data_IF_514410385404
#
_entry.id   IF_514410385404
#
_cell.length_a   1.000
_cell.length_b   1.000
_cell.length_c   1.000
_cell.angle_alpha   90.00
_cell.angle_beta   90.00
_cell.angle_gamma   90.00
#
_symmetry.space_group_name_H-M   'P 1'
#
loop_
_entity.id
_entity.type
_entity.pdbx_description
1 polymer ?
#
# COMPACT_ATOMS: atom_id res chain seq x y z
N UNK A 1 22.68 -10.68 7.61
CA UNK A 1 21.52 -10.26 6.67
C UNK A 1 20.10 -9.75 7.68
N UNK A 2 20.00 -10.75 8.14
CA UNK A 2 18.37 -10.56 8.62
C UNK A 2 17.99 -9.18 9.84
N UNK A 3 19.24 -9.14 10.58
CA UNK A 3 19.22 -7.71 11.47
C UNK A 3 19.56 -6.41 10.42
N UNK A 4 19.90 -6.33 9.10
CA UNK A 4 20.05 -5.49 8.01
C UNK A 4 19.06 -5.14 7.49
N UNK A 5 18.26 -6.11 7.12
CA UNK A 5 17.07 -6.30 6.79
C UNK A 5 15.86 -5.72 7.71
N UNK A 6 15.88 -6.15 8.93
CA UNK A 6 15.08 -5.89 9.86
C UNK A 6 15.42 -4.13 10.26
N UNK A 7 16.19 -3.44 10.29
CA UNK A 7 16.71 -2.26 11.11
C UNK A 7 17.01 -1.36 9.16
N UNK A 8 16.33 -1.94 8.33
CA UNK A 8 16.88 -0.51 7.31
C UNK A 8 15.99 0.23 6.98
N UNK A 9 15.91 1.65 6.61
CA UNK A 9 15.18 2.75 6.97
C UNK A 9 14.11 2.19 5.71
N UNK A 10 14.32 1.59 4.57
CA UNK A 10 13.31 1.63 3.49
C UNK A 10 11.99 0.36 4.16
N UNK A 11 12.39 -0.84 4.93
CA UNK A 11 11.69 -1.99 5.46
C UNK A 11 10.95 -1.06 6.64
N UNK A 12 11.73 -0.14 7.43
CA UNK A 12 11.20 0.52 8.37
C UNK A 12 9.76 1.36 7.72
N UNK A 13 10.12 1.77 6.92
CA UNK A 13 9.21 2.98 6.22
C UNK A 13 7.99 2.06 5.77
N UNK A 14 7.99 0.96 5.29
CA UNK A 14 7.10 0.16 5.03
C UNK A 14 6.33 -1.06 5.83
N UNK A 15 7.23 -1.37 6.79
CA UNK A 15 6.33 -2.30 7.79
C UNK A 15 6.41 -1.80 9.01
N UNK A 16 6.82 -0.90 9.55
CA UNK A 16 7.20 -0.64 11.02
C UNK A 16 7.54 0.96 10.75
N UNK A 17 6.35 1.78 10.37
CA UNK A 17 6.36 3.16 9.74
C UNK A 17 6.34 4.21 11.20
N UNK A 18 6.21 3.82 12.74
CA UNK A 18 6.55 4.43 13.35
C UNK A 18 7.62 4.28 14.35
N UNK A 19 8.57 3.10 13.55
CA UNK A 19 10.17 3.00 14.12
C UNK A 19 11.17 3.33 13.25
N UNK A 20 10.98 3.90 11.74
CA UNK A 20 11.23 4.45 10.76
C UNK A 20 12.51 5.69 11.43
N UNK A 21 13.46 5.98 11.21
CA UNK A 21 14.05 7.44 11.59
C UNK A 21 14.09 7.35 12.94
N UNK A 22 13.50 6.75 13.79
CA UNK A 22 13.62 6.65 15.14
C UNK A 22 14.14 5.55 16.08
N UNK A 23 14.73 4.98 15.12
CA UNK A 23 15.50 3.83 15.54
C UNK A 23 17.03 3.68 14.69
N UNK A 24 17.72 2.97 15.36
CA UNK A 24 19.43 2.63 14.09
C UNK A 24 19.69 1.66 14.61
N UNK A 25 20.63 1.16 14.15
CA UNK A 25 21.09 -0.56 14.22
C UNK A 25 22.57 -0.19 14.65
N UNK A 26 23.24 1.31 14.78
CA UNK A 26 24.05 1.13 15.59
C UNK A 26 23.97 2.03 17.24
N UNK A 27 24.89 0.57 18.16
CA UNK A 27 24.64 1.16 19.35
C UNK A 27 25.26 2.32 19.59
N UNK A 28 24.70 3.74 20.44
CA UNK A 28 25.56 4.63 21.10
C UNK A 28 26.52 4.47 21.40
N UNK A 29 26.96 3.43 22.56
CA UNK A 29 27.90 2.98 23.14
C UNK A 29 28.92 2.43 22.70
N UNK A 30 29.28 2.14 20.99
CA UNK A 30 29.87 1.16 20.71
C UNK A 30 30.17 0.11 20.59
N UNK A 31 29.33 -1.06 21.06
CA UNK A 31 29.00 -2.24 21.43
C UNK A 31 28.44 -2.49 19.91
N UNK A 32 28.79 -3.62 19.26
CA UNK A 32 28.34 -4.31 18.36
C UNK A 32 27.19 -4.20 18.48
N UNK A 33 26.53 -3.88 16.96
CA UNK A 33 25.24 -3.75 16.62
C UNK A 33 24.84 -4.85 16.63
N UNK A 34 25.39 -5.92 16.18
CA UNK A 34 24.87 -7.74 16.55
C UNK A 34 26.04 -8.41 16.50
N UNK A 35 25.74 -9.49 17.46
CA UNK A 35 26.67 -10.32 18.07
C UNK A 35 25.70 -11.33 18.58
N UNK A 36 26.23 -12.93 17.98
CA UNK A 36 25.76 -14.17 18.94
C UNK A 36 24.52 -14.43 18.70
N UNK A 37 23.99 -14.15 17.36
CA UNK A 37 22.46 -14.41 17.11
C UNK A 37 21.53 -13.00 17.14
N UNK A 38 21.87 -12.24 18.17
CA UNK A 38 21.47 -10.81 19.02
C UNK A 38 21.65 -9.84 18.02
N UNK A 39 20.66 -9.10 17.72
CA UNK A 39 20.70 -7.51 17.25
C UNK A 39 19.96 -6.58 18.17
N UNK A 40 20.84 -5.93 18.47
CA UNK A 40 20.73 -4.25 19.48
C UNK A 40 20.20 -3.22 18.35
N UNK A 41 19.07 -2.40 18.69
CA UNK A 41 18.59 -1.44 18.16
C UNK A 41 18.78 -0.09 19.17
N UNK A 42 19.06 0.98 18.78
CA UNK A 42 19.12 2.31 19.58
C UNK A 42 17.69 3.26 19.36
N UNK A 43 17.29 3.90 20.74
CA UNK A 43 16.59 4.73 19.86
C UNK A 43 17.02 5.97 19.69
N UNK A 44 16.38 6.74 18.73
CA UNK A 44 17.25 8.16 18.54
C UNK A 44 16.56 9.53 19.24
N UNK A 45 15.63 8.95 20.10
CA UNK A 45 14.56 9.71 21.00
C UNK A 45 14.58 9.16 22.20
N UNK A 46 13.93 9.64 23.54
CA UNK A 46 13.73 8.55 24.56
C UNK A 46 12.87 7.55 23.83
N UNK A 47 13.40 6.31 24.83
CA UNK A 47 12.47 5.20 25.41
C UNK A 47 11.09 5.54 25.16
N UNK A 48 10.93 6.37 26.12
CA UNK A 48 9.54 6.32 26.73
C UNK A 48 8.66 6.86 26.11
N UNK A 49 9.39 8.51 24.92
CA UNK A 49 8.79 8.94 23.96
C UNK A 49 8.59 8.09 22.72
N UNK A 50 9.28 6.91 22.29
CA UNK A 50 9.53 5.76 20.98
C UNK A 50 8.20 5.44 21.68
N UNK A 51 8.36 4.47 22.76
CA UNK A 51 6.77 3.57 22.90
C UNK A 51 5.90 4.28 22.97
N UNK A 52 5.32 5.51 23.43
CA UNK A 52 4.12 6.03 22.95
C UNK A 52 3.74 6.32 21.35
N UNK A 53 4.99 7.08 21.00
CA UNK A 53 4.79 6.94 19.93
C UNK A 53 3.74 5.50 18.62
N UNK A 54 4.94 4.89 18.92
CA UNK A 54 4.19 3.17 18.46
C UNK A 54 2.88 3.46 19.00
N UNK A 55 2.61 2.97 20.36
CA UNK A 55 1.59 2.77 20.83
C UNK A 55 0.58 4.46 20.31
N UNK A 56 0.80 5.48 20.05
CA UNK A 56 -0.27 6.16 19.44
C UNK A 56 -0.60 5.29 18.01
N UNK A 57 0.76 5.31 16.97
CA UNK A 57 0.35 4.90 16.20
C UNK A 57 -0.50 3.70 15.30
N UNK A 58 -0.12 3.09 16.39
CA UNK A 58 -1.25 1.54 16.33
C UNK A 58 -2.17 1.44 17.04
N UNK A 59 -3.19 2.69 17.79
CA UNK A 59 -4.01 2.79 18.08
C UNK A 59 -4.49 3.84 16.93
N UNK A 60 -4.15 4.22 16.42
CA UNK A 60 -4.51 5.11 14.97
C UNK A 60 -5.12 4.11 13.67
N UNK A 61 -3.72 3.27 13.23
CA UNK A 61 -4.08 2.33 12.42
C UNK A 61 -5.26 1.48 12.64
N UNK A 62 -5.18 1.02 14.29
CA UNK A 62 -6.14 0.36 14.52
C UNK A 62 -7.37 0.61 14.63
N UNK A 63 -7.20 1.80 14.72
CA UNK A 63 -8.88 2.79 14.66
C UNK A 63 -9.39 3.26 13.76
N UNK A 64 -8.32 3.40 12.30
CA UNK A 64 -9.01 3.66 11.07
C UNK A 64 -9.62 2.13 10.68
N UNK A 65 -8.86 1.16 10.64
CA UNK A 65 -8.85 -0.51 10.11
C UNK A 65 -10.58 -0.60 10.89
N UNK A 66 -10.80 -0.72 11.63
CA UNK A 66 -11.77 -1.02 13.04
C UNK A 66 -13.18 -0.06 12.71
N UNK A 67 -12.60 1.39 11.81
CA UNK A 67 -14.05 2.33 11.68
C UNK A 67 -14.25 1.90 10.19
N UNK A 68 -13.24 1.30 9.23
CA UNK A 68 -13.82 1.04 7.52
C UNK A 68 -14.14 -0.49 7.31
N UNK A 69 -13.75 -1.47 8.23
CA UNK A 69 -13.62 -2.89 8.24
C UNK A 69 -14.73 -3.61 9.09
N UNK A 70 -15.17 -4.93 8.51
CA UNK A 70 -16.25 -5.74 8.88
C UNK A 70 -14.89 -6.80 9.67
N UNK A 71 -15.18 -7.86 10.75
CA UNK A 71 -14.31 -8.98 10.79
C UNK A 71 -14.29 -9.94 10.29
N UNK A 72 -15.03 -10.25 9.48
CA UNK A 72 -15.57 -11.33 8.14
C UNK A 72 -15.46 -10.74 6.78
N UNK A 73 -15.05 -9.77 6.43
CA UNK A 73 -14.18 -8.86 4.95
C UNK A 73 -13.45 -9.88 4.55
N UNK A 74 -13.93 -10.33 3.55
CA UNK A 74 -13.44 -10.89 2.64
C UNK A 74 -12.03 -10.19 1.68
N UNK A 75 -11.19 -10.72 1.34
CA UNK A 75 -9.89 -9.60 0.68
C UNK A 75 -10.30 -8.70 -0.07
N UNK A 76 -11.44 -9.36 -1.15
CA UNK A 76 -12.10 -8.22 -1.89
C UNK A 76 -12.52 -6.91 -1.53
N UNK A 77 -12.97 -7.03 -0.38
CA UNK A 77 -13.55 -6.31 0.02
C UNK A 77 -13.26 -5.51 0.98
N UNK A 78 -12.06 -5.86 1.98
CA UNK A 78 -10.92 -5.42 2.61
C UNK A 78 -9.97 -4.50 1.20
N UNK A 79 -9.95 -4.95 0.31
CA UNK A 79 -9.47 -4.17 -0.80
C UNK A 79 -10.18 -3.05 -1.22
N UNK A 80 -11.46 -3.21 -1.54
CA UNK A 80 -11.98 -2.22 -2.18
C UNK A 80 -12.63 -1.12 -1.19
N UNK A 81 -13.07 -1.45 -0.02
CA UNK A 81 -13.40 -0.52 1.18
C UNK A 81 -12.28 0.22 1.67
N UNK A 82 -10.42 0.03 1.36
CA UNK A 82 -9.43 0.50 1.69
C UNK A 82 -9.04 1.59 0.57
N UNK A 83 -9.45 1.23 -0.74
CA UNK A 83 -8.94 1.75 -2.00
C UNK A 83 -10.38 3.04 -1.86
N UNK A 84 -11.46 3.63 -1.51
CA UNK A 84 -12.33 4.00 -1.57
C UNK A 84 -12.25 4.80 -0.12
N UNK A 85 -11.56 4.35 0.59
CA UNK A 85 -11.09 5.05 2.25
C UNK A 85 -9.70 6.07 1.70
N UNK A 86 -8.78 5.34 0.71
CA UNK A 86 -7.68 6.39 0.12
C UNK A 86 -8.34 7.32 -0.70
N UNK A 87 -9.26 6.94 -1.49
CA UNK A 87 -9.64 8.13 -2.53
C UNK A 87 -10.20 9.31 -1.74
N UNK A 88 -10.61 9.23 -0.98
CA UNK A 88 -11.31 10.60 -0.24
C UNK A 88 -10.52 11.29 0.85
N UNK A 89 -9.85 10.47 1.66
CA UNK A 89 -8.95 10.88 2.83
C UNK A 89 -7.47 11.29 2.52
N UNK A 90 -6.76 11.01 1.17
CA UNK A 90 -5.62 11.51 1.64
C UNK A 90 -5.24 12.25 0.06
N UNK A 91 -4.36 13.34 -0.02
CA UNK A 91 -4.77 14.80 -0.67
C UNK A 91 -2.75 14.40 -1.56
N UNK A 92 -2.82 14.83 -2.53
CA UNK A 92 -1.60 14.55 -3.37
C UNK A 92 -0.59 15.69 -3.60
N UNK A 93 0.26 15.67 -3.02
CA UNK A 93 1.26 17.24 -2.95
C UNK A 93 2.65 16.70 -4.01
N UNK A 94 3.08 17.46 -5.18
CA UNK A 94 3.97 17.19 -5.76
C UNK A 94 5.23 17.71 -5.18
N UNK A 95 5.20 18.63 -4.20
CA UNK A 95 6.33 18.97 -3.20
C UNK A 95 6.25 18.36 -2.06
N UNK A 96 6.03 17.56 -1.50
CA UNK A 96 5.99 16.47 -0.50
C UNK A 96 7.44 16.23 -0.01
N UNK A 97 8.37 16.27 -0.83
CA UNK A 97 10.00 15.38 -0.56
C UNK A 97 10.67 16.93 -0.68
N UNK A 98 10.72 17.39 0.64
CA UNK A 98 12.19 17.96 0.97
C UNK A 98 11.71 18.16 2.53
N UNK A 99 12.52 17.80 3.58
CA UNK A 99 12.65 17.96 5.02
C UNK A 99 12.03 17.66 5.78
N UNK A 100 11.29 16.08 6.03
CA UNK A 100 10.57 15.53 6.86
C UNK A 100 11.76 14.87 7.73
N UNK A 101 11.61 14.83 9.09
CA UNK A 101 12.40 13.95 10.00
C UNK A 101 11.64 12.85 10.10
N UNK A 102 11.03 12.40 9.91
CA UNK A 102 10.31 11.13 10.03
C UNK A 102 9.93 10.59 8.34
N UNK A 103 9.91 8.95 8.69
CA UNK A 103 9.71 8.16 7.38
C UNK A 103 8.49 8.54 6.66
N UNK A 104 8.40 8.34 5.32
CA UNK A 104 6.94 9.16 4.14
C UNK A 104 5.75 8.19 4.93
N UNK A 105 5.62 6.90 4.83
CA UNK A 105 4.49 6.23 5.37
C UNK A 105 4.14 6.25 6.76
N UNK A 106 4.44 6.74 7.66
CA UNK A 106 4.08 7.12 9.17
C UNK A 106 3.46 8.88 8.91
N UNK A 107 4.62 10.14 8.21
CA UNK A 107 4.04 11.22 7.66
C UNK A 107 2.85 10.89 6.83
N UNK A 108 2.54 9.93 5.95
CA UNK A 108 1.40 10.36 4.74
C UNK A 108 0.02 9.98 5.59
N UNK A 109 0.74 8.88 6.58
CA UNK A 109 -0.93 8.31 7.64
C UNK A 109 -1.46 9.39 8.48
N UNK A 110 -0.63 10.20 8.98
CA UNK A 110 -1.00 10.55 9.97
C UNK A 110 -1.17 12.41 9.58
N UNK A 111 -0.87 12.86 8.32
CA UNK A 111 -1.08 14.30 7.89
C UNK A 111 -2.13 13.95 6.59
N UNK A 112 -1.74 12.74 6.05
CA UNK A 112 -3.45 12.62 4.37
C UNK A 112 -2.52 13.05 3.84
N UNK A 113 -1.69 13.32 3.61
CA UNK A 113 -0.68 13.74 2.33
C UNK A 113 0.51 13.20 1.67
N UNK A 114 0.63 12.95 0.31
CA UNK A 114 1.86 11.95 -0.48
C UNK A 114 1.68 12.24 -1.70
N UNK A 115 2.95 11.68 -2.32
CA UNK A 115 3.25 11.22 -3.66
C UNK A 115 3.09 10.11 -4.42
N UNK A 116 2.59 9.71 -5.06
CA UNK A 116 2.35 8.44 -5.81
C UNK A 116 2.68 6.89 -5.19
N UNK A 117 4.34 7.29 -4.67
CA UNK A 117 5.22 6.04 -4.19
C UNK A 117 4.57 5.87 -2.87
N UNK A 118 4.17 7.20 -1.93
CA UNK A 118 3.98 7.08 -0.44
C UNK A 118 2.37 6.72 -0.57
N UNK A 119 1.26 6.74 -1.37
CA UNK A 119 -0.14 6.23 -1.61
C UNK A 119 -0.23 5.21 -1.82
N UNK A 120 1.25 4.39 -2.21
CA UNK A 120 0.96 3.44 -2.94
C UNK A 120 1.74 2.14 -1.58
N UNK A 121 2.33 2.72 -0.64
CA UNK A 121 3.22 2.32 0.20
C UNK A 121 1.80 2.23 1.23
N UNK A 122 0.95 3.62 1.56
CA UNK A 122 0.27 3.46 2.55
C UNK A 122 -1.24 2.83 2.41
N UNK A 123 -1.59 2.44 1.17
CA UNK A 123 -2.70 1.11 1.09
C UNK A 123 -1.80 -0.15 0.66
N UNK A 124 -0.78 -0.44 0.68
CA UNK A 124 0.16 -1.39 0.61
C UNK A 124 0.04 -2.17 1.95
N UNK A 125 0.51 -0.81 2.72
CA UNK A 125 0.35 -0.95 4.51
C UNK A 125 -1.09 -1.51 5.12
N UNK A 126 -1.89 -0.78 4.64
CA UNK A 126 -3.10 -0.79 5.39
C UNK A 126 -3.83 -2.16 5.17
N UNK A 127 -3.73 -2.51 3.72
CA UNK A 127 -3.91 -4.02 3.31
C UNK A 127 -3.11 -5.13 4.16
N UNK A 128 -1.85 -5.27 4.02
CA UNK A 128 -1.04 -6.11 5.13
C UNK A 128 -1.23 -6.20 6.73
N UNK A 129 -1.95 -4.66 7.44
CA UNK A 129 -2.67 -4.91 8.55
C UNK A 129 -3.91 -5.60 8.70
N UNK A 130 -4.72 -5.65 7.56
CA UNK A 130 -5.77 -6.24 7.42
C UNK A 130 -5.45 -7.95 7.05
N UNK A 131 -4.61 -8.12 6.60
CA UNK A 131 -4.38 -9.50 6.39
C UNK A 131 -4.12 -9.80 4.56
N UNK A 132 -3.94 -8.93 3.91
CA UNK A 132 -4.00 -8.81 2.66
C UNK A 132 -2.92 -9.05 1.89
N UNK A 133 -2.07 -9.61 1.34
CA UNK A 133 -0.54 -9.75 1.18
C UNK A 133 -0.52 -8.30 -0.07
N UNK A 134 0.01 -7.41 -0.13
CA UNK A 134 0.32 -5.95 -0.42
C UNK A 134 1.86 -5.42 -0.22
N UNK A 135 2.43 -5.17 -1.42
CA UNK A 135 3.71 -3.95 -1.49
C UNK A 135 3.70 -3.23 -2.75
N UNK A 136 4.47 -2.31 -2.16
CA UNK A 136 4.63 -0.95 -3.24
C UNK A 136 5.40 -1.40 -4.38
N UNK A 137 5.07 -1.27 -5.26
CA UNK A 137 5.75 -1.52 -6.97
C UNK A 137 5.93 0.35 -7.66
N UNK A 138 6.54 0.46 -8.18
CA UNK A 138 6.80 1.37 -9.00
C UNK A 138 7.23 1.18 -10.21
N UNK A 139 7.36 2.04 -11.69
CA UNK A 139 7.89 2.08 -12.68
C UNK A 139 9.01 3.53 -12.75
N UNK A 140 10.02 3.21 -13.57
CA UNK A 140 11.12 4.53 -13.36
C UNK A 140 11.81 3.98 -14.88
N UNK A 141 11.17 5.31 -16.31
CA UNK A 141 11.82 5.24 -17.23
C UNK A 141 11.84 7.05 -17.76
N UNK A 142 12.31 7.34 -18.79
CA UNK A 142 12.30 9.00 -19.03
C UNK A 142 11.20 9.15 -19.40
N UNK A 143 9.81 8.30 -19.58
CA UNK A 143 8.89 8.74 -19.82
C UNK A 143 7.36 9.23 -18.65
N UNK A 144 7.81 7.79 -17.57
CA UNK A 144 7.23 8.59 -16.86
C UNK A 144 8.21 7.82 -15.46
N UNK A 145 7.79 8.31 -13.99
CA UNK A 145 8.17 7.59 -12.81
C UNK A 145 6.58 7.46 -11.82
N UNK A 146 6.34 6.49 -11.49
CA UNK A 146 4.95 6.10 -10.93
C UNK A 146 4.63 5.38 -10.12
N UNK A 147 4.33 5.14 -8.34
CA UNK A 147 4.20 4.39 -7.85
C UNK A 147 3.00 3.66 -7.53
N UNK A 148 3.05 2.46 -7.13
CA UNK A 148 1.35 1.81 -7.02
C UNK A 148 1.56 1.15 -6.09
N UNK A 149 0.16 -0.17 -5.93
CA UNK A 149 0.47 -1.03 -5.31
C UNK A 149 0.03 -2.53 -5.85
N UNK A 150 1.03 -3.16 -5.42
CA UNK A 150 0.57 -4.69 -5.92
C UNK A 150 -0.16 -5.27 -5.07
N UNK A 151 -0.95 -6.10 -5.26
CA UNK A 151 -1.79 -7.15 -3.84
C UNK A 151 -2.18 -8.46 -4.21
N UNK A 152 -2.32 -9.30 -3.88
CA UNK A 152 -2.70 -11.10 -4.20
C UNK A 152 -4.26 -11.17 -3.07
N UNK A 153 -4.83 -11.46 -4.18
CA UNK A 153 -6.43 -11.87 -3.99
C UNK A 153 -6.46 -13.43 -4.16
N UNK A 154 -6.87 -14.54 -3.66
CA UNK A 154 -7.05 -15.73 -3.59
C UNK A 154 -5.77 -16.34 -4.18
N UNK A 155 -4.35 -15.56 -4.18
CA UNK A 155 -3.24 -16.31 -4.46
C UNK A 155 -3.23 -15.73 -5.94
N UNK A 156 -3.71 -14.86 -6.79
CA UNK A 156 -3.76 -13.83 -7.70
C UNK A 156 -3.06 -12.72 -7.45
N UNK A 157 -2.50 -12.46 -8.31
CA UNK A 157 -1.83 -10.80 -8.33
C UNK A 157 -2.50 -9.76 -9.31
N UNK A 158 -2.29 -8.61 -8.72
CA UNK A 158 -3.23 -7.38 -9.22
C UNK A 158 -2.73 -5.97 -9.30
N UNK A 159 -3.02 -5.24 -9.76
CA UNK A 159 -2.49 -3.86 -9.43
C UNK A 159 -3.92 -2.56 -9.20
N UNK A 160 -3.56 -2.46 -8.02
CA UNK A 160 -4.27 -1.16 -7.76
C UNK A 160 -3.88 0.42 -7.56
N UNK A 161 -4.09 0.72 -8.33
CA UNK A 161 -3.56 2.70 -7.76
C UNK A 161 -4.43 3.51 -7.14
N UNK A 162 -3.64 3.80 -5.82
CA UNK A 162 -4.79 4.65 -4.76
C UNK A 162 -4.56 5.90 -5.23
N UNK A 163 -3.50 6.65 -6.05
CA UNK A 163 -2.96 8.09 -6.57
C UNK A 163 -4.28 8.64 -8.06
N UNK A 164 -4.31 7.65 -8.80
CA UNK A 164 -5.39 7.80 -9.76
C UNK A 164 -6.69 7.84 -9.33
N UNK A 165 -7.13 7.15 -8.02
CA UNK A 165 -8.49 7.24 -7.71
C UNK A 165 -8.71 8.40 -7.06
N UNK A 166 -7.90 9.21 -6.33
CA UNK A 166 -8.02 10.41 -5.62
C UNK A 166 -8.94 11.67 -5.99
N UNK A 167 -10.03 12.07 -5.48
CA UNK A 167 -11.50 12.43 -5.69
C UNK A 167 -12.18 13.06 -4.50
N UNK A 168 -12.59 14.05 -4.65
CA UNK A 168 -13.86 14.76 -3.73
C UNK A 168 -14.66 13.37 -3.22
N UNK A 169 -15.41 13.54 -2.20
CA UNK A 169 -16.24 12.99 -1.09
C UNK A 169 -17.86 12.34 -2.01
N UNK A 170 -17.77 13.91 -2.93
CA UNK A 170 -19.33 14.25 -3.86
C UNK A 170 -19.16 13.28 -5.33
N UNK A 171 -17.69 13.21 -5.72
CA UNK A 171 -17.38 12.50 -6.76
C UNK A 171 -17.87 11.16 -6.96
N UNK A 172 -17.94 10.43 -7.98
CA UNK A 172 -17.81 9.03 -8.04
C UNK A 172 -16.85 8.10 -7.76
N UNK A 173 -16.55 7.30 -7.21
CA UNK A 173 -15.01 6.26 -7.22
C UNK A 173 -14.94 5.42 -8.65
N UNK A 174 -14.29 6.14 -8.92
CA UNK A 174 -13.97 4.85 -10.10
C UNK A 174 -13.22 3.73 -10.20
N UNK A 175 -13.48 2.62 -10.60
CA UNK A 175 -13.19 1.27 -10.88
C UNK A 175 -12.00 0.94 -11.72
N UNK A 176 -11.65 2.05 -12.69
CA UNK A 176 -10.17 2.11 -14.09
C UNK A 176 -9.17 1.19 -13.28
N UNK A 177 -8.50 1.91 -12.24
CA UNK A 177 -7.40 1.50 -11.52
C UNK A 177 -7.72 0.46 -10.57
N UNK A 178 -8.62 -0.22 -10.33
CA UNK A 178 -8.97 -1.08 -9.13
C UNK A 178 -8.39 -2.34 -9.54
N UNK A 179 -7.86 -3.36 -8.79
CA UNK A 179 -7.49 -4.53 -9.41
C UNK A 179 -6.96 -5.27 -11.11
N UNK A 180 -6.42 -4.20 -11.11
CA UNK A 180 -6.52 -4.05 -12.96
C UNK A 180 -5.11 -5.59 -13.41
N UNK A 181 -5.14 -6.31 -14.25
CA UNK A 181 -3.94 -6.57 -14.84
C UNK A 181 -2.79 -5.94 -15.26
N UNK A 182 -1.56 -6.87 -15.31
CA UNK A 182 -0.61 -6.39 -15.63
C UNK A 182 -0.56 -5.55 -16.87
N UNK A 183 -1.28 -6.22 -17.96
CA UNK A 183 -1.17 -5.57 -19.09
C UNK A 183 -2.57 -4.42 -19.37
N UNK A 184 -3.32 -4.21 -18.42
CA UNK A 184 -4.14 -3.13 -18.57
C UNK A 184 -3.08 -1.70 -17.60
N UNK A 185 -2.28 -2.33 -16.70
CA UNK A 185 -1.50 -1.35 -15.95
C UNK A 185 -0.38 -0.83 -16.81
N UNK A 186 0.40 -1.47 -18.00
CA UNK A 186 1.19 -1.29 -19.13
C UNK A 186 0.29 -0.27 -19.92
N UNK A 187 -1.01 -0.58 -20.37
CA UNK A 187 -1.65 0.27 -21.22
C UNK A 187 -1.63 1.98 -20.61
N UNK A 188 -1.05 1.77 -19.45
CA UNK A 188 -1.19 3.21 -18.76
C UNK A 188 0.45 3.88 -18.68
N UNK A 189 1.20 3.24 -19.58
CA UNK A 189 2.02 4.14 -19.45
C UNK A 189 3.34 3.77 -18.90
N UNK A 190 3.30 2.47 -17.84
CA UNK A 190 4.29 1.97 -16.93
C UNK A 190 4.01 0.69 -17.29
N UNK A 191 4.73 0.23 -17.95
CA UNK A 191 4.69 -1.74 -17.98
C UNK A 191 5.23 -2.42 -17.19
N UNK A 192 5.22 -3.76 -16.97
CA UNK A 192 5.31 -4.50 -15.78
C UNK A 192 6.86 -4.72 -16.24
N UNK A 193 7.54 -4.74 -16.87
CA UNK A 193 8.59 -4.63 -17.38
C UNK A 193 9.62 -3.75 -16.69
N UNK A 194 9.25 -2.58 -16.87
CA UNK A 194 9.83 -1.40 -16.03
C UNK A 194 9.39 -1.44 -14.68
N UNK A 195 9.22 -2.39 -13.58
CA UNK A 195 8.38 -2.63 -12.33
C UNK A 195 9.79 -2.38 -11.64
N UNK A 196 9.76 -1.89 -10.37
CA UNK A 196 10.85 -2.12 -9.48
C UNK A 196 10.34 -2.04 -7.96
N UNK A 197 10.39 -2.96 -7.39
CA UNK A 197 9.72 -3.15 -5.74
C UNK A 197 10.91 -3.87 -5.07
N UNK A 198 11.12 -3.01 -3.95
CA UNK A 198 12.18 -3.48 -2.78
C UNK A 198 11.29 -4.31 -1.96
N UNK A 199 12.35 -6.03 -2.35
CA UNK A 199 12.05 -7.29 -2.04
C UNK A 199 13.13 -7.12 -0.56
N UNK A 200 14.08 -6.79 -0.39
CA UNK A 200 15.37 -6.09 0.52
C UNK A 200 16.10 -5.44 0.74
N UNK A 201 16.24 -4.46 1.95
CA UNK A 201 16.82 -3.17 1.64
C UNK A 201 18.27 -3.51 0.47
N UNK A 202 17.98 -2.60 -0.44
CA UNK A 202 19.40 -2.62 -1.58
C UNK A 202 19.18 -3.92 -2.27
N UNK A 203 17.95 -4.53 -2.30
CA UNK A 203 17.64 -5.57 -3.30
C UNK A 203 16.32 -5.33 -4.26
N UNK A 204 16.33 -5.28 -5.21
CA UNK A 204 15.20 -4.88 -5.76
C UNK A 204 14.64 -5.97 -6.93
N UNK A 205 13.79 -6.17 -7.58
CA UNK A 205 12.65 -7.11 -8.01
C UNK A 205 13.93 -7.65 -9.42
N UNK A 206 14.34 -6.55 -10.31
CA UNK A 206 15.26 -6.28 -11.31
C UNK A 206 16.39 -7.38 -11.01
N UNK A 207 17.05 -7.34 -10.11
CA UNK A 207 18.51 -8.28 -9.45
C UNK A 207 17.57 -9.38 -8.75
N UNK A 208 15.79 -10.11 -8.93
CA UNK A 208 15.60 -11.28 -8.39
C UNK A 208 15.09 -12.06 -9.43
N UNK A 209 14.60 -13.42 -9.58
CA UNK A 209 13.97 -14.09 -10.20
C UNK A 209 12.62 -14.27 -10.04
N UNK A 210 11.45 -13.14 -9.10
CA UNK A 210 10.51 -12.75 -8.99
C UNK A 210 9.80 -12.56 -10.24
N UNK A 211 8.55 -12.99 -10.27
CA UNK A 211 7.75 -12.01 -11.64
C UNK A 211 6.54 -12.10 -10.76
N UNK A 212 6.29 -10.93 -10.91
CA UNK A 212 4.64 -10.38 -10.77
C UNK A 212 4.02 -10.18 -11.58
N UNK A 213 3.36 -11.49 -11.47
CA UNK A 213 2.35 -11.84 -12.29
C UNK A 213 0.79 -11.13 -11.85
N UNK A 214 0.33 -10.25 -13.14
CA UNK A 214 -1.32 -10.12 -12.61
C UNK A 214 -2.09 -10.38 -13.74
N UNK A 215 -2.37 -11.80 -14.57
CA UNK A 215 -3.16 -11.72 -15.40
C UNK A 215 -4.25 -12.56 -15.40
N UNK A 216 -5.16 -12.33 -14.46
CA UNK A 216 -6.16 -12.85 -14.03
C UNK A 216 -7.24 -11.68 -14.14
N UNK A 217 -8.24 -12.00 -14.71
CA UNK A 217 -9.38 -10.87 -15.34
C UNK A 217 -10.26 -11.06 -14.38
N UNK A 218 -10.66 -11.90 -13.04
CA UNK A 218 -12.12 -12.03 -11.96
C UNK A 218 -12.56 -10.87 -11.93
N UNK A 219 -11.42 -10.55 -11.28
CA UNK A 219 -11.71 -9.00 -10.51
C UNK A 219 -11.86 -7.31 -11.39
N UNK A 220 -11.82 -7.98 -12.61
CA UNK A 220 -11.29 -6.66 -13.45
C UNK A 220 -12.46 -5.74 -13.65
N UNK A 221 -12.58 -4.49 -13.36
CA UNK A 221 -13.50 -4.09 -13.71
C UNK A 221 -13.40 -2.89 -15.27
N UNK A 222 -14.18 -2.55 -16.41
CA UNK A 222 -14.19 -2.42 -17.86
C UNK A 222 -13.37 -0.75 -17.07
N UNK A 223 -12.53 0.02 -18.31
CA UNK A 223 -12.46 1.39 -18.42
C UNK A 223 -13.63 2.23 -18.09
N UNK A 224 -13.40 3.18 -17.23
CA UNK A 224 -14.53 4.01 -16.69
C UNK A 224 -15.63 3.65 -16.03
N UNK A 225 -15.72 2.47 -15.92
CA UNK A 225 -16.54 2.44 -14.36
C UNK A 225 -16.36 3.15 -13.13
N UNK A 226 -17.85 3.47 -12.79
CA UNK A 226 -17.86 3.85 -11.32
C UNK A 226 -19.13 3.13 -10.17
N UNK A 227 -18.14 3.24 -9.39
CA UNK A 227 -19.04 2.38 -7.89
C UNK A 227 -20.22 3.34 -7.82
N UNK A 228 -21.25 2.23 -7.87
CA UNK A 228 -23.05 3.00 -7.70
C UNK A 228 -23.78 2.00 -6.04
N UNK A 229 -22.94 1.00 -5.81
CA UNK A 229 -23.36 0.17 -4.78
C UNK A 229 -22.47 -0.70 -4.44
N UNK A 230 -22.48 -1.28 -3.16
CA UNK A 230 -21.36 -2.33 -2.41
C UNK A 230 -22.42 -2.90 -1.57
N UNK A 231 -22.54 -4.41 -1.87
CA UNK A 231 -23.71 -5.62 -1.29
C UNK A 231 -22.89 -6.67 -0.87
N UNK A 232 -21.92 -6.41 0.11
CA UNK A 232 -21.68 -7.47 1.28
C UNK A 232 -22.00 -8.80 0.98
N UNK A 233 -23.59 -8.97 1.63
CA UNK A 233 -24.86 -9.49 2.01
C UNK A 233 -24.32 -10.88 0.65
N UNK A 234 -24.85 -10.01 -0.22
CA UNK A 234 -25.48 -10.22 -2.01
C UNK A 234 -23.69 -10.87 -2.51
N UNK A 235 -22.57 -10.02 -1.94
CA UNK A 235 -21.60 -9.99 -2.89
C UNK A 235 -21.18 -10.01 -3.91
N UNK A 236 -21.93 -8.34 -4.22
CA UNK A 236 -21.93 -7.78 -5.30
C UNK A 236 -21.99 -6.10 -5.74
N UNK A 237 -21.11 -6.22 -6.67
CA UNK A 237 -20.60 -4.48 -6.56
C UNK A 237 -21.69 -3.97 -7.61
N UNK A 238 -22.33 -3.33 -7.83
CA UNK A 238 -22.97 -2.37 -9.01
C UNK A 238 -22.20 -0.87 -9.59
N UNK A 239 -22.13 -1.04 -10.47
CA UNK A 239 -20.95 0.38 -11.13
C UNK A 239 -21.89 0.29 -12.37
N UNK A 240 -21.50 1.90 -13.03
CA UNK A 240 -22.50 2.52 -13.92
C UNK A 240 -21.21 2.05 -14.87
N UNK A 241 -21.76 2.35 -16.15
CA UNK A 241 -20.81 2.40 -17.49
C UNK A 241 -21.36 2.78 -18.54
N UNK A 242 -20.84 3.53 -19.27
CA UNK A 242 -21.27 4.79 -20.28
C UNK A 242 -23.27 4.67 -20.05
N UNK A 243 -23.31 4.89 -18.98
CA UNK A 243 -24.87 5.07 -18.69
C UNK A 243 -25.57 3.98 -17.94
N UNK A 244 -24.81 3.00 -18.23
CA UNK A 244 -25.93 1.63 -17.96
C UNK A 244 -25.56 1.03 -16.91
N UNK A 245 -26.52 0.61 -15.71
CA UNK A 245 -26.36 0.25 -14.63
C UNK A 245 -25.69 -1.26 -14.53
N UNK A 246 -24.37 -1.96 -14.21
CA UNK A 246 -24.16 -3.21 -14.50
C UNK A 246 -23.60 -3.97 -12.50
N UNK A 247 -23.72 -5.20 -12.55
CA UNK A 247 -23.63 -5.70 -11.53
C UNK A 247 -22.97 -6.93 -12.04
N UNK A 248 -21.62 -7.00 -10.76
CA UNK A 248 -20.56 -7.85 -10.86
C UNK A 248 -20.72 -8.51 -9.46
N UNK A 249 -20.31 -10.06 -9.16
CA UNK A 249 -20.24 -10.49 -8.49
C UNK A 249 -18.63 -10.83 -7.94
N UNK A 250 -18.26 -10.98 -6.98
CA UNK A 250 -16.78 -11.03 -6.38
C UNK A 250 -16.84 -12.44 -5.60
N UNK A 251 -18.05 -13.18 -5.42
CA UNK A 251 -18.19 -14.27 -4.22
C UNK A 251 -17.45 -14.96 -4.76
N UNK A 252 -16.29 -15.88 -4.28
CA UNK A 252 -15.39 -16.79 -4.35
C UNK A 252 -15.92 -18.27 -5.52
N UNK A 253 -15.79 -18.44 -6.50
CA UNK A 253 -15.58 -19.65 -7.06
C UNK A 253 -15.50 -21.16 -6.05
N UNK A 254 -16.57 -21.84 -6.06
CA UNK A 254 -16.56 -22.98 -5.48
C UNK A 254 -15.29 -24.02 -5.91
#
# INVERSE_FOLDING_TARGET
DAYKWATAPAVLNQLFPAAVMQIKAESGDGTPAYENGTGRISYQIPAEEYVKRQAQFEQLVAGLLNQYLEPDDDDFEKCLKLYDYMSVKYVYEDDFVEHKPDGSTYLVITTGTGQCIELGTVYAYLLMQAGVQAMEVECSSEAMAHGWTYLLLNGKGYHSDPTWVLRSEDDPLFLTYFLMTGERRADTGCPVDDLMAPLLPTYWSDAASVEFTADDTEYLFPKGAYLLSFDEENKTVRYMLDGEEHTFSYAKPE
#
